data_IF_542844588353
#
_entry.id   IF_542844588353
#
_cell.length_a   1.000
_cell.length_b   1.000
_cell.length_c   1.000
_cell.angle_alpha   90.00
_cell.angle_beta   90.00
_cell.angle_gamma   90.00
#
_symmetry.space_group_name_H-M   'P 1'
#
loop_
_entity.id
_entity.type
_entity.pdbx_description
1 polymer ?
#
# COMPACT_ATOMS: atom_id res chain seq x y z
N UNK A 1 -4.89 -10.38 -8.50
CA UNK A 1 -5.77 -11.51 -7.93
C UNK A 1 -5.06 -10.94 -6.28
N UNK A 2 -5.72 -10.10 -5.94
CA UNK A 2 -4.85 -9.22 -4.89
C UNK A 2 -4.72 -10.36 -3.98
N UNK A 3 -5.41 -11.18 -3.32
CA UNK A 3 -4.87 -12.13 -2.24
C UNK A 3 -3.43 -12.53 -2.22
N UNK A 4 -2.21 -12.35 -1.02
CA UNK A 4 -1.16 -13.14 -1.17
C UNK A 4 0.24 -11.98 -1.75
N UNK A 5 -0.31 -10.83 -2.75
CA UNK A 5 0.51 -9.80 -2.72
C UNK A 5 1.29 -9.49 -1.64
N UNK A 6 0.98 -9.29 -0.56
CA UNK A 6 1.28 -8.32 1.08
C UNK A 6 3.00 -9.92 0.94
N UNK A 7 2.54 -11.21 0.75
CA UNK A 7 3.69 -11.58 0.28
C UNK A 7 4.82 -12.09 -0.02
N UNK A 8 4.40 -11.51 -1.64
CA UNK A 8 5.60 -11.16 -2.33
C UNK A 8 6.23 -9.67 -1.52
N UNK A 9 5.87 -8.45 -1.40
CA UNK A 9 6.74 -7.85 -0.53
C UNK A 9 7.36 -7.99 0.69
N UNK A 10 6.90 -8.95 1.50
CA UNK A 10 7.44 -9.55 2.49
C UNK A 10 8.52 -10.67 2.13
N UNK A 11 8.60 -11.11 1.30
CA UNK A 11 9.64 -12.30 0.69
C UNK A 11 11.40 -11.22 -0.20
N UNK A 12 10.59 -10.29 -1.04
CA UNK A 12 11.48 -9.25 -1.41
C UNK A 12 11.82 -8.39 -0.47
N UNK A 13 11.67 -7.92 1.17
CA UNK A 13 12.18 -7.56 2.39
C UNK A 13 13.37 -8.23 2.65
N UNK A 14 12.90 -9.49 3.43
CA UNK A 14 13.30 -10.89 3.71
C UNK A 14 15.05 -10.89 2.76
N UNK A 15 14.83 -10.90 1.53
CA UNK A 15 15.78 -11.25 0.32
C UNK A 15 16.46 -10.43 0.53
N UNK A 16 16.13 -8.85 0.60
CA UNK A 16 17.29 -7.43 0.97
C UNK A 16 17.62 -8.03 2.42
N UNK A 17 17.17 -8.59 3.40
CA UNK A 17 17.92 -8.58 4.53
C UNK A 17 17.36 -8.63 5.54
N UNK A 18 15.89 -8.04 5.39
CA UNK A 18 15.33 -7.45 6.25
C UNK A 18 14.40 -8.94 7.21
N UNK A 19 13.74 -8.76 8.30
CA UNK A 19 13.18 -9.45 9.29
C UNK A 19 11.59 -9.08 9.12
N UNK A 20 10.84 -9.93 8.51
CA UNK A 20 9.53 -9.85 8.11
C UNK A 20 8.55 -10.31 9.57
N UNK A 21 8.95 -10.63 10.33
CA UNK A 21 8.16 -11.40 11.65
C UNK A 21 7.39 -10.59 12.47
N UNK A 22 8.51 -9.31 12.41
CA UNK A 22 7.21 -8.36 13.18
C UNK A 22 6.22 -7.49 12.48
N UNK A 23 6.68 -7.62 11.09
CA UNK A 23 6.06 -6.71 10.10
C UNK A 23 4.38 -6.50 10.31
N UNK A 24 3.86 -7.45 10.48
CA UNK A 24 2.54 -7.66 10.42
C UNK A 24 1.74 -6.59 12.11
N UNK A 25 2.69 -6.65 12.77
CA UNK A 25 2.48 -6.09 14.31
C UNK A 25 2.84 -5.19 14.43
N UNK A 26 3.56 -4.08 13.74
CA UNK A 26 3.73 -3.02 13.58
C UNK A 26 2.55 -1.97 13.34
N UNK A 27 2.40 -0.78 13.50
CA UNK A 27 1.47 0.43 13.13
C UNK A 27 2.02 0.80 11.75
N UNK A 28 1.54 0.94 10.39
CA UNK A 28 2.11 1.53 9.54
C UNK A 28 2.21 3.33 9.88
N UNK A 29 3.32 3.72 9.12
CA UNK A 29 3.73 4.89 9.18
C UNK A 29 2.44 6.11 8.99
N UNK A 30 2.43 7.52 9.79
CA UNK A 30 0.97 7.82 9.20
C UNK A 30 0.71 8.28 7.65
N UNK A 31 1.63 8.41 7.05
CA UNK A 31 1.13 8.37 5.69
C UNK A 31 0.56 7.17 4.99
N UNK A 32 0.92 6.11 5.19
CA UNK A 32 -0.12 4.85 4.90
C UNK A 32 -0.76 4.40 5.68
N UNK A 33 -1.11 5.08 6.53
CA UNK A 33 -2.52 4.72 7.24
C UNK A 33 -3.46 5.87 6.62
N UNK A 34 -2.89 7.46 6.11
CA UNK A 34 -3.25 7.91 5.62
C UNK A 34 -3.99 7.28 4.16
N UNK A 35 -3.01 7.05 3.01
CA UNK A 35 -3.45 6.63 1.84
C UNK A 35 -4.66 5.08 1.62
N UNK A 36 -4.25 4.49 2.93
CA UNK A 36 -5.02 3.16 2.76
C UNK A 36 -6.46 3.25 3.47
N UNK A 37 -6.52 4.78 4.45
CA UNK A 37 -8.18 4.99 4.78
C UNK A 37 -8.67 5.63 4.27
N UNK A 38 -8.01 6.02 3.13
CA UNK A 38 -8.49 6.73 1.94
C UNK A 38 -9.49 6.31 1.02
N UNK A 39 -9.22 5.18 1.07
CA UNK A 39 -9.54 4.22 0.13
C UNK A 39 -11.07 3.86 0.72
N UNK A 40 -11.09 3.48 2.10
CA UNK A 40 -11.95 3.35 2.78
C UNK A 40 -13.02 4.16 3.28
N UNK A 41 -12.83 5.73 3.09
CA UNK A 41 -13.42 6.86 2.81
C UNK A 41 -13.98 7.34 1.59
N UNK A 42 -13.24 6.67 0.49
CA UNK A 42 -14.40 7.11 -0.89
C UNK A 42 -15.73 5.72 -0.89
N UNK A 43 -15.17 4.88 0.01
CA UNK A 43 -16.48 3.82 -0.02
C UNK A 43 -17.34 3.94 0.76
N UNK A 44 -16.96 4.61 1.93
CA UNK A 44 -17.96 4.40 3.43
C UNK A 44 -18.96 5.92 3.04
N UNK A 45 -17.85 6.94 2.95
CA UNK A 45 -18.25 8.80 3.39
C UNK A 45 -18.55 9.17 2.13
N UNK A 46 -17.42 9.08 1.34
CA UNK A 46 -17.12 10.07 -0.51
C UNK A 46 -18.29 9.54 -1.21
N UNK A 47 -18.30 9.06 -2.49
CA UNK A 47 -18.61 8.80 -3.67
C UNK A 47 -18.12 7.79 -4.11
N UNK A 48 -18.75 6.04 -4.24
CA UNK A 48 -17.88 5.45 -4.33
C UNK A 48 -16.73 5.07 -5.10
N UNK A 49 -17.58 5.76 -6.42
CA UNK A 49 -17.09 5.66 -7.85
C UNK A 49 -15.55 6.56 -7.46
N UNK A 50 -14.98 7.18 -6.88
CA UNK A 50 -13.85 7.66 -6.20
C UNK A 50 -13.01 6.60 -6.05
N UNK A 51 -12.96 5.42 -5.73
CA UNK A 51 -12.41 4.08 -5.31
C UNK A 51 -11.98 3.78 -6.52
N UNK A 52 -12.59 3.68 -7.65
CA UNK A 52 -12.01 3.71 -9.22
C UNK A 52 -10.90 4.23 -9.28
N UNK A 53 -10.44 5.83 -8.96
CA UNK A 53 -9.53 6.70 -9.13
C UNK A 53 -8.56 6.30 -8.18
N UNK A 54 -8.63 5.81 -6.92
CA UNK A 54 -7.47 5.24 -6.29
C UNK A 54 -6.94 4.00 -6.85
N UNK A 55 -7.82 2.99 -7.32
CA UNK A 55 -7.00 1.65 -7.89
C UNK A 55 -6.70 2.65 -9.57
N UNK A 56 -7.07 2.83 -10.40
CA UNK A 56 -6.54 3.30 -11.52
C UNK A 56 -5.67 4.19 -11.06
N UNK A 57 -4.74 4.79 -10.45
CA UNK A 57 -3.40 5.27 -10.08
C UNK A 57 -2.36 4.05 -9.90
N UNK A 58 -2.86 3.30 -8.82
CA UNK A 58 -2.33 2.20 -8.40
C UNK A 58 -1.97 1.12 -9.24
N UNK A 59 -2.46 0.68 -10.31
CA UNK A 59 -2.71 -0.56 -11.32
C UNK A 59 -1.75 0.17 -12.33
N UNK A 60 -2.19 1.57 -12.81
CA UNK A 60 -1.95 2.19 -14.17
C UNK A 60 0.31 2.69 -13.53
N UNK A 61 0.48 3.15 -12.56
CA UNK A 61 1.80 3.38 -12.66
C UNK A 61 2.55 2.15 -12.25
N UNK A 62 2.52 1.30 -12.02
CA UNK A 62 3.60 0.35 -12.27
C UNK A 62 3.44 -0.21 -14.00
N UNK A 63 2.86 -0.51 -14.48
CA UNK A 63 2.62 -0.30 -15.89
C UNK A 63 3.11 0.82 -16.72
N UNK A 64 3.16 2.05 -15.99
CA UNK A 64 3.58 3.18 -17.08
C UNK A 64 5.13 2.95 -16.80
N UNK A 65 5.79 2.80 -15.11
CA UNK A 65 6.93 3.28 -14.82
C UNK A 65 7.84 1.77 -13.88
N UNK A 66 7.22 0.80 -14.11
CA UNK A 66 8.05 -0.25 -13.68
C UNK A 66 9.20 -0.96 -14.10
N UNK A 67 9.01 -0.63 -15.37
CA UNK A 67 10.40 -1.24 -16.44
C UNK A 67 11.76 -0.46 -15.79
N UNK A 68 11.20 0.61 -15.97
CA UNK A 68 12.28 1.59 -15.81
C UNK A 68 12.62 1.85 -14.06
N UNK A 69 11.77 1.27 -13.02
CA UNK A 69 11.79 1.49 -11.80
C UNK A 69 12.79 0.35 -11.37
N UNK A 70 12.46 -0.78 -12.04
CA UNK A 70 13.10 -2.20 -11.81
C UNK A 70 14.38 -2.33 -12.46
N UNK A 71 15.05 -1.76 -13.64
CA UNK A 71 16.32 -1.17 -14.46
C UNK A 71 17.06 -0.56 -13.50
N UNK A 72 16.61 0.99 -12.83
CA UNK A 72 17.47 1.41 -12.08
C UNK A 72 17.64 0.87 -10.60
N UNK A 73 16.33 0.26 -10.22
CA UNK A 73 17.09 -0.83 -9.07
C UNK A 73 18.47 -1.54 -8.92
N UNK A 74 17.93 -2.15 -9.91
CA UNK A 74 18.79 -3.73 -10.64
C UNK A 74 20.43 -2.83 -10.98
N UNK A 75 20.73 -1.99 -11.69
CA UNK A 75 21.56 -0.76 -11.45
C UNK A 75 21.95 -0.62 -10.10
N UNK A 76 21.38 -0.19 -9.27
CA UNK A 76 21.72 -0.41 -7.93
C UNK A 76 22.09 -1.33 -6.71
N UNK A 77 22.11 -2.29 -7.13
CA UNK A 77 22.53 -3.34 -6.80
C UNK A 77 21.88 -4.20 -5.84
N UNK A 78 20.09 -4.04 -6.38
CA UNK A 78 19.18 -4.70 -5.61
C UNK A 78 19.19 -5.84 -6.83
N UNK A 79 18.98 -7.27 -5.17
CA UNK A 79 19.20 -8.40 -6.01
C UNK A 79 17.65 -8.58 -7.04
N UNK A 80 17.72 -9.38 -8.36
CA UNK A 80 16.67 -9.53 -8.89
C UNK A 80 15.26 -10.18 -8.39
N UNK A 81 15.86 -10.81 -7.33
CA UNK A 81 15.01 -12.40 -6.59
C UNK A 81 14.43 -11.26 -5.26
N UNK A 82 14.34 -10.12 -5.30
CA UNK A 82 13.91 -9.02 -4.52
C UNK A 82 13.25 -7.94 -5.00
N UNK A 83 12.83 -8.73 -6.26
CA UNK A 83 12.02 -7.50 -7.46
C UNK A 83 10.29 -8.15 -7.42
N UNK A 84 10.33 -9.03 -6.64
CA UNK A 84 9.26 -9.97 -7.05
C UNK A 84 7.83 -9.42 -7.03
N UNK A 85 7.64 -8.67 -5.78
CA UNK A 85 6.10 -7.65 -6.13
C UNK A 85 6.38 -6.82 -6.79
N UNK A 86 7.71 -6.11 -7.63
CA UNK A 86 7.29 -5.42 -8.40
C UNK A 86 7.06 -6.17 -9.83
N UNK A 87 7.30 -6.96 -9.75
CA UNK A 87 7.47 -7.81 -11.61
C UNK A 87 5.98 -8.13 -11.45
N UNK A 88 5.32 -8.50 -10.28
CA UNK A 88 3.91 -9.28 -10.26
C UNK A 88 2.70 -7.80 -11.04
N UNK A 89 3.10 -6.57 -10.24
CA UNK A 89 2.05 -5.55 -10.74
C UNK A 89 2.83 -4.83 -11.73
N UNK A 90 3.59 -5.50 -12.77
CA UNK A 90 3.76 -5.16 -14.07
C UNK A 90 3.40 -6.28 -15.02
N UNK A 91 3.47 -7.56 -14.68
CA UNK A 91 3.15 -8.36 -15.93
C UNK A 91 1.53 -8.69 -15.28
N UNK A 92 1.04 -8.47 -14.22
CA UNK A 92 -0.54 -8.68 -13.75
C UNK A 92 -1.32 -7.90 -14.33
N UNK A 93 -0.92 -6.81 -13.97
CA UNK A 93 -1.70 -5.22 -14.29
C UNK A 93 -2.73 -5.07 -15.66
N UNK A 94 -2.08 -5.82 -16.69
CA UNK A 94 -3.02 -6.07 -17.92
C UNK A 94 -4.52 -6.23 -18.11
N UNK A 95 -4.58 -7.42 -16.87
CA UNK A 95 -5.85 -8.01 -16.70
C UNK A 95 -6.86 -7.02 -15.94
N UNK A 96 -6.15 -6.75 -14.93
CA UNK A 96 -7.44 -5.32 -14.20
C UNK A 96 -7.15 -4.29 -14.74
N UNK A 97 -6.45 -3.84 -15.74
CA UNK A 97 -6.64 -2.27 -16.51
C UNK A 97 -7.78 -2.70 -17.49
N UNK A 98 -7.80 -3.81 -17.99
CA UNK A 98 -9.31 -4.47 -18.39
C UNK A 98 -10.50 -4.64 -18.00
N UNK A 99 -10.48 -4.57 -16.84
CA UNK A 99 -11.81 -5.04 -15.81
C UNK A 99 -11.71 -3.20 -15.56
N UNK A 100 -10.44 -2.60 -14.99
CA UNK A 100 -10.90 -1.08 -15.17
C UNK A 100 -12.18 -0.32 -16.14
N UNK A 101 -11.30 -0.50 -17.01
CA UNK A 101 -12.09 -0.10 -18.30
C UNK A 101 -13.13 -0.49 -18.64
N UNK A 102 -13.85 -1.45 -17.70
CA UNK A 102 -15.19 -2.08 -18.34
C UNK A 102 -16.05 -0.90 -16.88
N UNK A 103 -15.59 -1.07 -15.97
CA UNK A 103 -16.11 -0.61 -14.64
C UNK A 103 -16.65 0.92 -15.14
N UNK A 104 -15.41 1.42 -15.81
CA UNK A 104 -15.63 3.16 -16.64
C UNK A 104 -16.91 3.25 -17.33
N UNK A 105 -16.61 2.17 -18.69
CA UNK A 105 -17.67 2.04 -19.26
C UNK A 105 -19.41 1.89 -18.58
N UNK A 106 -19.45 1.09 -17.83
CA UNK A 106 -20.19 0.78 -17.32
C UNK A 106 -21.04 1.83 -15.97
N UNK A 107 -20.31 2.31 -15.01
CA UNK A 107 -20.41 3.10 -13.81
C UNK A 107 -20.29 5.08 -14.03
N UNK A 108 -19.33 4.87 -15.02
CA UNK A 108 -19.11 6.28 -15.47
C UNK A 108 -20.11 6.86 -16.38
N UNK A 109 -21.00 8.18 -16.02
CA UNK A 109 -22.18 8.03 -16.96
C UNK A 109 -22.54 9.70 -16.83
N UNK A 110 -21.65 10.53 -16.07
CA UNK A 110 -21.53 11.92 -15.94
C UNK A 110 -20.24 12.91 -15.96
N UNK A 111 -20.53 13.75 -16.54
CA UNK A 111 -18.53 14.69 -15.60
C UNK A 111 -18.83 14.70 -14.39
N UNK A 112 -19.72 14.93 -13.40
CA UNK A 112 -19.78 14.84 -12.24
C UNK A 112 -18.71 13.32 -11.43
N UNK A 113 -19.36 12.19 -12.11
CA UNK A 113 -18.63 11.11 -12.03
C UNK A 113 -16.90 11.45 -12.41
N UNK A 114 -16.66 11.72 -13.63
CA UNK A 114 -15.49 11.98 -13.91
C UNK A 114 -14.56 12.66 -13.25
N UNK A 115 -15.04 14.18 -12.44
CA UNK A 115 -14.74 14.61 -11.56
C UNK A 115 -14.34 13.89 -10.28
N UNK A 116 -15.27 13.40 -9.90
CA UNK A 116 -15.06 12.78 -8.69
C UNK A 116 -14.01 11.69 -8.31
N UNK A 117 -13.62 10.89 -9.53
CA UNK A 117 -12.58 10.10 -10.34
C UNK A 117 -11.70 11.08 -10.29
N UNK A 118 -11.24 11.60 -10.90
CA UNK A 118 -10.32 12.80 -11.32
C UNK A 118 -9.49 13.38 -9.75
N UNK A 119 -10.32 13.81 -8.72
CA UNK A 119 -9.82 13.85 -7.67
C UNK A 119 -9.52 12.97 -6.73
N UNK A 120 -10.11 11.73 -7.13
CA UNK A 120 -9.61 10.74 -5.87
C UNK A 120 -8.40 10.06 -6.57
N UNK A 121 -8.41 10.02 -7.92
CA UNK A 121 -6.87 10.06 -8.66
C UNK A 121 -5.56 10.76 -8.39
N UNK A 122 -5.95 11.99 -7.96
CA UNK A 122 -4.91 12.80 -7.51
C UNK A 122 -4.66 12.94 -6.11
N UNK A 123 -5.72 12.51 -5.37
CA UNK A 123 -5.28 12.60 -3.68
C UNK A 123 -5.01 11.06 -3.61
N UNK A 124 -4.73 10.23 -3.97
CA UNK A 124 -4.21 8.95 -4.18
C UNK A 124 -2.91 9.02 -4.69
N UNK A 125 -2.56 9.56 -6.09
CA UNK A 125 -1.30 9.63 -6.18
C UNK A 125 -0.06 10.98 -5.07
N UNK A 126 -0.74 12.21 -4.53
CA UNK A 126 -0.61 12.54 -3.46
C UNK A 126 -0.40 12.14 -1.90
N UNK A 127 -1.02 11.23 -1.82
CA UNK A 127 -0.60 10.37 -0.51
C UNK A 127 0.02 9.15 -0.74
N UNK A 128 0.45 8.64 -2.33
CA UNK A 128 1.12 7.90 -2.41
C UNK A 128 3.01 8.27 -2.29
N UNK A 129 2.52 9.47 -2.96
CA UNK A 129 4.31 10.24 -2.32
C UNK A 129 4.24 10.61 -1.18
N UNK A 130 3.26 10.73 -0.32
CA UNK A 130 3.58 11.04 1.03
C UNK A 130 4.22 9.67 1.62
N UNK A 131 3.93 8.56 1.08
CA UNK A 131 3.87 7.67 1.56
C UNK A 131 5.40 7.20 1.89
N UNK A 132 5.80 7.02 -0.12
CA UNK A 132 7.08 6.70 0.23
C UNK A 132 8.26 8.00 0.99
N UNK A 133 7.75 8.69 0.74
CA UNK A 133 8.67 9.99 1.66
C UNK A 133 8.66 9.27 2.94
N UNK A 134 8.04 9.15 3.20
CA UNK A 134 7.70 8.92 4.67
C UNK A 134 8.69 7.62 4.92
N UNK A 135 8.50 6.26 4.38
CA UNK A 135 9.68 5.46 4.28
C UNK A 135 10.82 5.81 3.79
N UNK A 136 11.49 6.74 3.17
CA UNK A 136 12.37 6.80 3.07
C UNK A 136 13.10 7.80 4.03
N UNK A 137 12.40 8.82 4.65
CA UNK A 137 12.95 9.17 5.69
C UNK A 137 12.69 8.37 7.19
N UNK A 138 12.19 7.58 7.10
CA UNK A 138 11.99 6.42 8.41
C UNK A 138 13.53 5.60 8.35
N UNK A 139 13.93 5.49 7.05
CA UNK A 139 15.10 4.78 6.98
C UNK A 139 16.36 5.61 8.11
N UNK A 140 15.91 6.75 7.75
CA UNK A 140 17.25 7.54 8.66
C UNK A 140 16.86 8.15 9.80
N UNK A 141 15.81 8.54 10.09
CA UNK A 141 15.04 8.68 11.40
C UNK A 141 13.91 7.49 11.61
N UNK A 142 14.17 6.30 12.34
CA UNK A 142 12.93 5.48 12.38
C UNK A 142 11.85 6.08 13.22
N UNK A 143 11.26 5.52 13.02
CA UNK A 143 9.46 6.60 14.23
C UNK A 143 9.20 5.00 14.70
N UNK A 144 8.83 5.35 15.84
CA UNK A 144 8.38 4.37 16.39
C UNK A 144 6.62 4.42 16.88
N UNK A 145 6.50 3.50 15.39
CA UNK A 145 4.20 3.76 15.64
C UNK A 145 3.95 2.93 16.50
N UNK A 146 5.05 2.26 17.09
CA UNK A 146 4.30 1.35 18.27
C UNK A 146 3.60 -0.65 17.68
N UNK A 147 3.24 -0.83 18.81
CA UNK A 147 2.35 -2.30 18.19
C UNK A 147 1.03 -2.07 17.46
N UNK A 148 0.97 -2.80 16.60
CA UNK A 148 -0.72 -3.43 16.36
C UNK A 148 -1.15 -4.27 17.33
N UNK A 149 -2.15 -4.00 18.21
CA UNK A 149 -2.90 -4.73 19.63
C UNK A 149 -3.62 -5.64 18.33
N UNK A 150 -4.34 -4.94 17.05
CA UNK A 150 -5.84 -5.83 17.07
C UNK A 150 -5.08 -7.14 16.09
N UNK A 151 -4.01 -7.17 15.22
CA UNK A 151 -2.82 -7.97 14.84
C UNK A 151 -2.67 -8.90 15.65
N UNK A 152 -2.23 -8.50 16.99
CA UNK A 152 -0.94 -9.33 18.19
C UNK A 152 -2.65 -10.00 18.68
N UNK A 153 -3.52 -9.98 19.02
CA UNK A 153 -4.61 -10.36 19.49
C UNK A 153 -5.38 -11.35 18.78
N UNK A 154 -5.19 -10.82 17.37
CA UNK A 154 -6.02 -11.83 16.92
C UNK A 154 -5.15 -13.51 16.40
N UNK A 155 -3.57 -13.06 16.65
CA UNK A 155 -2.64 -14.10 16.56
C UNK A 155 -2.30 -14.38 18.29
N UNK A 156 -2.71 -14.10 19.12
CA UNK A 156 -2.40 -14.42 20.47
C UNK A 156 -1.27 -14.40 20.96
N UNK A 157 -0.01 -13.42 20.20
CA UNK A 157 0.80 -12.71 20.00
C UNK A 157 0.97 -11.65 21.63
N UNK A 158 2.55 -11.60 22.25
CA UNK A 158 2.57 -10.81 22.60
C UNK A 158 4.21 -10.65 22.88
N UNK A 159 4.22 -8.78 22.40
CA UNK A 159 5.51 -8.54 22.23
C UNK A 159 6.57 -9.05 23.15
N UNK A 160 8.20 -8.77 23.08
CA UNK A 160 8.66 -9.35 23.87
C UNK A 160 9.38 -8.07 25.07
N UNK A 161 8.83 -6.74 24.61
CA UNK A 161 9.03 -5.68 25.20
C UNK A 161 8.15 -4.63 26.08
N UNK A 162 7.07 -5.67 25.99
CA UNK A 162 5.85 -5.13 26.81
C UNK A 162 5.46 -5.92 28.47
N UNK A 163 6.41 -5.09 29.14
CA UNK A 163 5.47 -5.34 30.29
C UNK A 163 4.69 -5.13 30.76
N UNK A 164 3.55 -6.42 30.96
CA UNK A 164 1.95 -5.68 30.94
C UNK A 164 1.51 -4.73 32.74
N UNK A 165 2.31 -3.51 32.40
CA UNK A 165 1.56 -2.72 33.93
C UNK A 165 0.52 -2.30 33.50
N UNK A 166 -1.26 -2.85 33.38
CA UNK A 166 -2.00 -2.04 33.17
C UNK A 166 -2.38 -1.44 34.50
N UNK A 167 -2.39 -0.44 35.00
CA UNK A 167 -2.79 -0.01 35.91
C UNK A 167 -3.95 0.61 35.53
N UNK A 168 -5.35 0.18 35.93
CA UNK A 168 -6.86 0.33 35.79
C UNK A 168 -6.89 1.24 36.76
N UNK A 169 -6.86 2.67 35.87
CA UNK A 169 -7.07 3.78 37.18
C UNK A 169 -8.48 4.23 36.82
N UNK A 170 -9.12 3.88 37.76
CA UNK A 170 -10.66 3.72 38.12
C UNK A 170 -11.23 5.25 38.09
#
# INVERSE_FOLDING_TARGET
SEIGHEQLALNDFVTLGGDASQVPYKNPLPATTALTSFAFYQIYNGNPLGYLGYLYFLEFLPTLSGDAISSQLLDAGVPEGALTFLRDHIEIDKSHNRLMKRYAEKLVTSDADVDCIEYAMKTTSYLYGKMIEAAVEDVKSPKETGWNWEELNADGKIPDDVSRKITVVA
#
